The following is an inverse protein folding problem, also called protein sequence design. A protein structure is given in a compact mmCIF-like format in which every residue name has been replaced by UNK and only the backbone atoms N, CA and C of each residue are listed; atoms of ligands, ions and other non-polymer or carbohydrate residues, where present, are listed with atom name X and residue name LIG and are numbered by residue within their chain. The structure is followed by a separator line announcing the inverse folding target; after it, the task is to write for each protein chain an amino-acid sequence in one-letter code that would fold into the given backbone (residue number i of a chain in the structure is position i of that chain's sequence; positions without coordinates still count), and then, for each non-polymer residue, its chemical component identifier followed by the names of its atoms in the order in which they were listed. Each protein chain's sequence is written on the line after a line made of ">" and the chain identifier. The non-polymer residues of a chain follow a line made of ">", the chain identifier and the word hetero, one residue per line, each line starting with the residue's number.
data_IF_675513628275
#
_entry.id   IF_675513628275
#
_cell.length_a   1.000
_cell.length_b   1.000
_cell.length_c   1.000
_cell.angle_alpha   90.00
_cell.angle_beta   90.00
_cell.angle_gamma   90.00
#
_symmetry.space_group_name_H-M   'P 1'
#
loop_
_entity.id
_entity.type
_entity.pdbx_description
1 polymer ?
#
# COMPACT_ATOMS: atom_id res chain seq x y z
N UNK A 1 5.19 -12.97 2.75
CA UNK A 1 4.66 -11.53 2.92
C UNK A 1 4.47 -11.62 4.58
N UNK A 2 4.72 -10.47 4.99
CA UNK A 2 4.39 -10.46 6.40
C UNK A 2 2.97 -9.32 7.08
N UNK A 3 2.19 -9.41 6.23
CA UNK A 3 0.65 -8.54 6.17
C UNK A 3 -0.19 -9.20 7.39
N UNK A 4 -0.18 -10.39 8.06
CA UNK A 4 -0.79 -10.72 8.91
C UNK A 4 0.20 -11.36 10.23
N UNK A 5 1.23 -11.11 10.04
CA UNK A 5 2.35 -10.98 11.37
C UNK A 5 2.66 -10.31 12.36
N UNK A 6 2.70 -10.46 13.75
CA UNK A 6 2.90 -9.58 14.41
C UNK A 6 4.31 -8.97 14.59
N UNK A 7 4.29 -8.00 15.20
CA UNK A 7 5.54 -7.10 14.73
C UNK A 7 6.66 -7.46 15.62
N UNK A 8 5.80 -7.81 16.99
CA UNK A 8 6.52 -8.79 18.06
C UNK A 8 8.09 -9.06 18.53
N UNK A 9 9.00 -7.43 18.48
CA UNK A 9 10.25 -6.54 19.09
C UNK A 9 10.13 -5.90 20.34
N UNK A 10 10.72 -6.11 20.92
CA UNK A 10 11.34 -5.58 22.55
C UNK A 10 12.81 -4.95 22.36
N UNK A 11 12.58 -4.08 22.97
CA UNK A 11 13.53 -3.78 24.01
C UNK A 11 13.87 -4.47 25.64
N UNK A 12 15.05 -5.00 25.69
CA UNK A 12 15.03 -5.94 27.25
C UNK A 12 14.36 -5.12 28.37
N UNK A 13 14.44 -3.55 28.59
CA UNK A 13 13.51 -2.72 28.93
C UNK A 13 11.58 -3.29 29.22
N UNK A 14 11.18 -2.89 27.91
CA UNK A 14 10.29 -3.11 27.88
C UNK A 14 9.53 -4.87 28.19
N UNK A 15 10.69 -5.76 28.00
CA UNK A 15 10.01 -7.23 28.21
C UNK A 15 10.22 -6.86 29.87
N UNK A 16 11.24 -6.53 30.43
CA UNK A 16 11.16 -6.36 32.11
C UNK A 16 10.51 -5.37 32.74
N UNK A 17 9.76 -4.82 32.11
CA UNK A 17 8.49 -4.03 32.69
C UNK A 17 7.06 -5.06 32.60
N UNK A 18 7.29 -6.28 32.07
CA UNK A 18 5.75 -7.13 32.46
C UNK A 18 6.42 -8.62 32.42
N UNK A 19 7.74 -9.07 32.68
CA UNK A 19 8.41 -10.38 33.28
C UNK A 19 9.44 -10.08 34.01
N UNK A 20 10.11 -10.72 34.46
CA UNK A 20 11.07 -11.54 35.08
C UNK A 20 12.29 -11.86 34.09
N UNK A 21 13.43 -11.63 35.11
CA UNK A 21 14.48 -12.28 34.42
C UNK A 21 14.87 -13.27 33.60
N UNK A 22 14.19 -14.40 35.16
CA UNK A 22 14.66 -15.72 34.95
C UNK A 22 13.18 -16.79 34.07
N UNK A 23 12.32 -15.73 33.62
CA UNK A 23 11.09 -15.81 32.84
C UNK A 23 11.60 -15.62 31.46
N UNK A 24 12.04 -14.27 31.05
CA UNK A 24 12.53 -14.21 29.89
C UNK A 24 13.90 -15.05 29.45
N UNK A 25 14.75 -15.79 30.33
CA UNK A 25 15.71 -16.54 30.05
C UNK A 25 15.42 -17.63 30.05
N UNK A 26 14.67 -17.82 30.57
CA UNK A 26 13.63 -19.29 29.78
C UNK A 26 13.07 -19.76 28.54
N UNK A 27 12.25 -18.45 28.06
CA UNK A 27 11.61 -18.30 26.88
C UNK A 27 13.02 -17.77 25.89
N UNK A 28 14.00 -17.29 26.13
CA UNK A 28 15.03 -17.68 25.35
C UNK A 28 15.61 -18.92 25.20
N UNK A 29 15.61 -19.67 26.09
CA UNK A 29 16.60 -21.14 26.08
C UNK A 29 15.50 -21.88 25.29
N UNK A 30 14.29 -21.53 25.07
CA UNK A 30 13.36 -22.24 24.66
C UNK A 30 13.13 -22.04 22.82
N UNK A 31 13.76 -20.45 22.66
CA UNK A 31 13.15 -20.52 21.36
C UNK A 31 12.05 -19.43 20.95
N UNK A 32 11.76 -19.39 22.21
CA UNK A 32 10.39 -18.26 21.94
C UNK A 32 10.80 -16.80 21.44
N UNK A 33 11.85 -16.60 22.28
CA UNK A 33 12.58 -15.27 22.12
C UNK A 33 14.04 -15.13 21.43
N UNK A 34 14.09 -14.43 20.10
CA UNK A 34 16.00 -14.76 19.86
C UNK A 34 16.23 -13.14 19.77
N UNK A 35 17.30 -13.28 20.53
CA UNK A 35 18.47 -11.68 20.18
C UNK A 35 18.09 -11.61 19.20
N UNK A 36 17.94 -10.39 18.45
CA UNK A 36 18.28 -9.61 17.46
C UNK A 36 19.53 -8.80 17.45
N UNK A 37 19.80 -7.88 19.01
CA UNK A 37 20.79 -7.46 19.14
C UNK A 37 20.86 -6.77 20.56
N UNK A 38 21.85 -6.27 20.49
CA UNK A 38 22.10 -5.97 22.57
C UNK A 38 20.79 -5.56 22.70
N UNK A 39 20.13 -6.18 23.79
CA UNK A 39 19.25 -5.40 24.48
C UNK A 39 17.78 -5.01 23.51
N UNK A 40 17.83 -5.82 22.22
CA UNK A 40 16.40 -5.92 21.28
C UNK A 40 16.07 -7.71 21.52
N UNK A 41 15.18 -7.78 21.40
CA UNK A 41 14.83 -9.44 21.05
C UNK A 41 13.03 -9.45 20.12
N UNK A 42 13.25 -10.73 19.65
CA UNK A 42 11.88 -10.48 18.77
C UNK A 42 11.43 -12.12 18.96
N UNK A 43 10.04 -12.00 18.89
CA UNK A 43 9.48 -13.34 19.04
C UNK A 43 9.88 -14.38 17.85
N UNK A 44 9.78 -15.86 18.20
CA UNK A 44 10.10 -17.07 17.24
C UNK A 44 8.66 -16.50 15.20
N UNK A 45 7.76 -16.00 15.95
CA UNK A 45 6.72 -15.98 14.82
C UNK A 45 6.99 -13.84 14.53
N UNK A 46 7.99 -13.21 14.96
CA UNK A 46 7.82 -11.99 14.41
C UNK A 46 8.13 -11.77 12.98
N UNK A 47 7.56 -10.59 12.18
CA UNK A 47 7.95 -10.52 10.69
C UNK A 47 9.39 -10.53 10.19
N UNK A 48 9.47 -11.18 9.34
CA UNK A 48 11.54 -10.65 9.31
C UNK A 48 11.67 -9.57 8.66
N UNK A 49 10.81 -8.32 8.26
CA UNK A 49 11.22 -7.54 7.48
C UNK A 49 11.17 -6.48 8.78
N UNK A 50 10.43 -6.86 9.75
CA UNK A 50 10.68 -6.03 11.25
C UNK A 50 11.59 -6.28 11.97
N UNK A 51 12.04 -7.76 12.06
CA UNK A 51 13.24 -7.83 12.50
C UNK A 51 14.54 -7.09 11.99
N UNK A 52 14.42 -7.30 10.74
CA UNK A 52 15.91 -6.94 10.04
C UNK A 52 15.62 -4.99 10.40
N UNK A 53 14.65 -4.42 10.27
CA UNK A 53 14.21 -3.42 10.02
C UNK A 53 14.91 -2.82 11.95
N UNK A 54 14.55 -3.71 13.14
CA UNK A 54 14.59 -3.44 14.40
C UNK A 54 16.63 -3.47 14.32
N UNK A 55 16.94 -4.76 13.60
CA UNK A 55 18.65 -5.17 14.16
C UNK A 55 19.25 -3.68 13.25
N UNK A 56 18.34 -2.84 12.65
CA UNK A 56 19.14 -1.76 12.03
C UNK A 56 18.89 -0.66 12.94
N UNK A 57 18.22 -0.78 13.90
CA UNK A 57 17.96 0.35 15.17
C UNK A 57 16.34 0.98 14.78
N UNK A 58 15.73 0.54 13.65
CA UNK A 58 14.55 0.79 13.17
C UNK A 58 13.68 0.20 13.79
N UNK A 59 11.98 0.75 13.04
CA UNK A 59 11.07 0.18 13.00
C UNK A 59 10.23 0.01 11.13
N UNK A 60 9.67 -0.83 10.72
CA UNK A 60 9.14 -0.66 9.48
C UNK A 60 8.76 0.53 8.72
N UNK A 61 8.95 1.20 7.96
CA UNK A 61 8.46 2.11 7.14
C UNK A 61 7.92 2.64 6.06
N UNK A 62 7.21 3.87 5.52
CA UNK A 62 7.27 3.94 4.10
C UNK A 62 6.46 2.77 3.54
N UNK A 63 6.78 2.03 2.22
CA UNK A 63 5.95 1.34 1.61
C UNK A 63 5.62 -0.23 2.43
N UNK A 64 6.75 -0.34 2.84
CA UNK A 64 7.16 -1.60 3.67
C UNK A 64 5.74 -1.61 5.45
N UNK A 65 5.87 -0.39 6.08
CA UNK A 65 5.14 -0.53 6.67
C UNK A 65 3.76 -0.57 5.94
N UNK A 66 3.57 0.11 4.94
CA UNK A 66 2.23 0.07 4.56
C UNK A 66 1.55 -0.83 4.16
N UNK A 67 2.10 -1.91 3.58
CA UNK A 67 2.08 -3.05 3.10
C UNK A 67 1.86 -4.10 4.38
N UNK A 68 2.41 -3.78 5.31
CA UNK A 68 2.03 -4.65 6.63
C UNK A 68 0.80 -4.79 7.32
N UNK A 69 0.51 -3.51 6.99
CA UNK A 69 -0.99 -2.50 7.26
C UNK A 69 -2.05 -3.04 5.91
N UNK A 70 -1.64 -3.81 4.88
CA UNK A 70 -2.98 -4.39 4.12
C UNK A 70 -3.13 -3.12 3.04
N UNK A 71 -2.23 -2.11 3.21
CA UNK A 71 -2.44 -0.80 2.46
C UNK A 71 -1.74 -1.36 1.29
N UNK A 72 -2.27 -1.30 0.17
CA UNK A 72 -1.95 -1.10 -1.56
C UNK A 72 -0.57 -0.35 -1.86
N UNK A 73 0.68 -0.81 -2.64
CA UNK A 73 1.85 0.06 -3.08
C UNK A 73 2.09 -0.28 -4.24
N UNK A 74 2.90 0.34 -4.91
CA UNK A 74 3.15 0.04 -6.13
C UNK A 74 4.54 -0.97 -6.45
N UNK A 75 5.48 -0.63 -5.30
CA UNK A 75 6.62 -1.15 -5.29
C UNK A 75 6.56 -1.96 -4.15
N UNK A 76 7.02 -3.64 -4.18
CA UNK A 76 7.27 -4.30 -3.24
C UNK A 76 8.55 -4.81 -2.75
N UNK A 77 9.53 -4.30 -3.17
CA UNK A 77 11.34 -5.03 -3.69
C UNK A 77 11.86 -5.10 -2.38
N UNK A 78 12.03 -2.93 -1.99
CA UNK A 78 12.86 -2.57 -1.17
C UNK A 78 12.37 -2.86 0.41
N UNK A 79 13.29 -3.19 1.51
CA UNK A 79 12.88 -2.85 2.81
C UNK A 79 13.04 -1.58 3.14
N UNK A 80 11.88 -0.64 3.35
CA UNK A 80 12.08 0.62 4.12
C UNK A 80 11.82 1.05 5.33
N UNK A 81 13.11 1.64 5.95
CA UNK A 81 12.96 1.33 7.60
C UNK A 81 12.76 2.84 8.20
N UNK A 82 12.03 3.24 8.98
CA UNK A 82 11.95 4.30 10.06
C UNK A 82 12.81 4.39 10.86
N UNK A 83 13.77 5.43 10.68
CA UNK A 83 14.91 5.92 12.33
C UNK A 83 14.26 7.14 12.38
N UNK A 84 14.27 6.87 14.19
CA UNK A 84 13.70 7.98 14.80
C UNK A 84 14.75 9.17 14.60
N UNK A 85 14.79 10.26 14.43
CA UNK A 85 16.05 11.32 14.61
C UNK A 85 16.66 11.33 16.37
N UNK A 86 15.46 11.62 16.78
CA UNK A 86 16.25 11.21 18.28
C UNK A 86 17.57 9.80 18.55
N UNK A 87 17.63 8.90 17.46
CA UNK A 87 18.21 7.35 18.20
C UNK A 87 19.53 7.54 16.88
N UNK A 88 20.55 7.63 17.60
CA UNK A 88 21.88 7.21 16.44
C UNK A 88 21.53 5.78 15.87
N UNK A 89 21.96 5.93 14.49
CA UNK A 89 22.04 4.58 13.95
C UNK A 89 23.03 3.87 14.47
N UNK A 90 23.00 2.21 14.28
CA UNK A 90 23.94 1.49 14.71
C UNK A 90 24.32 1.26 13.42
N UNK A 91 25.78 1.65 13.61
CA UNK A 91 26.85 1.22 12.32
C UNK A 91 27.80 -0.19 13.01
N UNK A 92 26.95 -1.30 12.16
CA UNK A 92 27.35 -2.63 11.89
C UNK A 92 26.43 -3.92 11.63
N UNK A 93 25.67 -3.48 11.32
CA UNK A 93 24.66 -4.53 10.60
C UNK A 93 24.89 -4.56 9.08
N UNK A 94 25.30 -5.09 8.32
CA UNK A 94 25.85 -5.07 6.84
C UNK A 94 25.27 -4.03 6.26
N UNK A 95 26.88 -3.58 5.51
CA UNK A 95 27.13 -2.28 4.87
C UNK A 95 26.94 -3.03 2.77
N UNK A 96 26.49 -4.40 3.06
CA UNK A 96 25.17 -4.24 1.98
C UNK A 96 23.88 -4.89 2.39
N UNK A 97 23.43 -4.36 2.95
CA UNK A 97 21.62 -4.27 3.17
C UNK A 97 21.68 -2.96 2.03
N UNK A 98 20.59 -3.52 0.96
CA UNK A 98 19.92 -2.34 0.42
C UNK A 98 18.86 -1.50 0.54
N UNK A 99 18.40 -1.48 1.85
CA UNK A 99 17.19 -0.83 2.97
C UNK A 99 17.58 0.63 2.35
N UNK A 100 15.96 1.22 2.13
CA UNK A 100 15.81 2.43 2.44
C UNK A 100 15.83 3.08 3.53
N UNK A 101 15.99 4.46 4.12
CA UNK A 101 16.17 5.16 5.37
C UNK A 101 15.24 6.29 5.50
N UNK A 102 14.41 6.44 6.15
CA UNK A 102 13.58 7.48 6.51
C UNK A 102 13.65 8.26 7.76
N UNK A 103 14.11 9.15 8.01
CA UNK A 103 14.95 9.64 9.11
C UNK A 103 13.69 11.14 9.16
N UNK A 104 12.54 11.05 10.26
CA UNK A 104 12.01 11.65 10.72
C UNK A 104 11.59 11.84 12.11
N UNK A 105 11.47 13.04 12.60
CA UNK A 105 10.68 13.33 13.84
C UNK A 105 9.85 12.34 14.54
N UNK A 106 9.61 12.02 15.08
CA UNK A 106 8.04 10.87 15.29
C UNK A 106 8.29 10.31 16.56
N UNK A 107 7.09 10.34 17.62
CA UNK A 107 6.78 10.23 18.79
C UNK A 107 6.30 8.64 18.65
N UNK A 108 6.48 7.98 19.07
CA UNK A 108 5.92 6.20 19.17
C UNK A 108 5.80 6.19 20.53
N UNK A 109 5.08 5.21 21.17
CA UNK A 109 4.89 4.63 22.58
C UNK A 109 5.92 3.71 22.64
N UNK A 110 6.09 2.86 21.65
CA UNK A 110 6.78 1.66 21.79
C UNK A 110 8.01 2.00 20.92
N UNK A 111 9.28 1.07 21.30
CA UNK A 111 10.58 1.60 20.81
C UNK A 111 10.23 0.94 19.18
N UNK A 112 9.62 -0.14 18.84
CA UNK A 112 9.73 -0.80 17.06
C UNK A 112 7.90 -1.16 16.78
N UNK A 113 7.61 0.10 17.45
CA UNK A 113 6.15 0.47 16.81
C UNK A 113 5.91 0.77 15.41
N UNK A 114 5.17 0.65 14.51
CA UNK A 114 5.27 1.64 13.23
C UNK A 114 4.79 2.91 13.07
N UNK A 115 4.72 3.63 12.17
CA UNK A 115 4.71 4.50 12.09
C UNK A 115 3.10 5.41 11.71
N UNK A 116 2.44 6.04 12.54
CA UNK A 116 0.93 6.44 12.09
C UNK A 116 1.05 6.52 10.66
N UNK A 117 -0.25 6.30 10.35
CA UNK A 117 -0.47 6.26 8.84
C UNK A 117 -0.67 7.41 8.02
N UNK A 118 -1.07 8.19 8.72
CA UNK A 118 -0.47 9.54 7.97
C UNK A 118 1.05 9.65 8.12
N UNK A 119 2.00 9.44 8.73
CA UNK A 119 3.43 9.15 8.93
C UNK A 119 3.98 8.31 7.21
N UNK A 120 3.35 7.34 7.09
CA UNK A 120 3.43 6.65 6.60
C UNK A 120 3.41 7.09 5.08
N UNK A 121 2.26 7.48 4.51
CA UNK A 121 1.50 8.01 3.54
C UNK A 121 2.68 9.00 3.10
N UNK A 122 2.77 10.26 4.24
CA UNK A 122 4.39 11.12 3.71
C UNK A 122 5.30 10.60 3.54
N UNK A 123 5.97 9.76 4.01
CA UNK A 123 7.49 9.11 3.43
C UNK A 123 6.83 8.60 2.38
N UNK A 124 5.68 8.21 1.58
CA UNK A 124 5.64 7.29 0.63
C UNK A 124 5.57 8.28 -0.60
N UNK A 125 4.90 9.38 -0.50
CA UNK A 125 5.21 10.82 -0.86
C UNK A 125 6.55 11.52 -1.15
N UNK A 126 7.16 11.19 0.14
CA UNK A 126 8.47 12.00 -0.42
C UNK A 126 9.49 10.94 -0.84
N UNK A 127 9.56 9.81 -0.79
CA UNK A 127 10.41 8.81 -1.24
C UNK A 127 10.12 8.64 -2.93
N UNK A 128 9.30 7.86 -2.85
CA UNK A 128 8.32 7.68 -4.07
C UNK A 128 7.53 8.27 -5.07
N UNK A 129 6.70 9.56 -4.83
CA UNK A 129 5.96 10.77 -5.92
C UNK A 129 4.78 10.43 -5.51
N UNK A 130 4.13 11.21 -6.20
CA UNK A 130 2.55 11.21 -6.51
C UNK A 130 2.19 10.10 -6.47
N UNK A 131 2.28 9.47 -7.55
CA UNK A 131 1.74 8.54 -8.06
C UNK A 131 1.77 7.22 -6.40
N UNK A 132 2.51 6.85 -6.40
CA UNK A 132 2.32 6.18 -5.14
C UNK A 132 1.84 6.25 -4.01
N UNK A 133 1.73 7.44 -3.38
CA UNK A 133 1.67 8.39 -2.47
C UNK A 133 -0.50 8.08 -2.53
N UNK A 134 -0.75 8.42 -3.71
CA UNK A 134 -2.39 8.35 -4.55
C UNK A 134 -2.53 6.86 -3.89
N UNK A 135 -2.30 6.09 -4.78
CA UNK A 135 -2.81 5.04 -4.77
C UNK A 135 -3.24 4.15 -3.26
N UNK A 136 -1.81 4.61 -1.98
CA UNK A 136 -1.28 4.27 -0.64
C UNK A 136 -2.76 4.92 0.06
N UNK A 137 -2.83 6.47 -0.52
CA UNK A 137 -3.93 7.18 0.62
C UNK A 137 -5.52 6.71 -0.37
N UNK A 138 -5.49 6.21 -1.29
CA UNK A 138 -7.21 5.86 -1.80
C UNK A 138 -7.20 4.10 -0.95
N UNK A 139 -5.80 3.36 -1.08
CA UNK A 139 -6.58 2.36 -0.12
C UNK A 139 -6.50 2.54 1.32
N UNK A 140 -5.42 3.40 1.89
CA UNK A 140 -5.85 3.82 3.67
C UNK A 140 -7.20 4.44 3.82
N UNK A 141 -7.93 5.26 2.95
CA UNK A 141 -9.06 5.91 3.05
C UNK A 141 -10.19 4.39 3.31
N UNK A 142 -9.61 3.70 2.02
CA UNK A 142 -11.21 2.48 1.81
C UNK A 142 -10.57 1.70 2.88
N UNK A 143 -9.76 0.91 3.18
CA UNK A 143 -9.54 0.08 4.73
C UNK A 143 -9.78 1.21 6.04
N UNK A 144 -10.35 2.58 6.31
CA UNK A 144 -10.29 3.36 7.81
C UNK A 144 -9.63 3.12 8.00
N UNK A 145 -7.94 3.67 7.63
CA UNK A 145 -6.59 3.86 8.56
C UNK A 145 -6.39 5.24 8.69
N UNK A 146 -7.23 6.33 7.74
CA UNK A 146 -6.64 7.28 7.77
C UNK A 146 -8.36 8.18 8.19
N UNK A 147 -8.46 9.31 9.25
CA UNK A 147 -9.77 10.09 8.96
C UNK A 147 -9.15 11.38 8.89
N UNK A 148 -9.98 12.33 9.12
CA UNK A 148 -10.10 13.76 8.50
C UNK A 148 -8.77 14.35 9.28
N UNK A 149 -8.42 14.05 10.38
CA UNK A 149 -7.26 14.82 11.34
C UNK A 149 -6.29 14.13 10.06
N UNK A 150 -5.72 12.99 9.90
CA UNK A 150 -5.05 12.24 9.58
C UNK A 150 -4.62 13.01 8.41
N UNK A 151 -5.50 12.68 7.18
CA UNK A 151 -5.86 13.46 5.94
C UNK A 151 -5.48 16.01 6.18
N UNK A 152 -5.81 15.78 6.95
CA UNK A 152 -5.40 17.41 7.49
C UNK A 152 -3.50 17.53 7.52
N UNK A 153 -3.18 16.43 8.64
CA UNK A 153 -1.73 16.54 8.53
C UNK A 153 -0.92 16.11 8.18
N UNK A 154 -1.61 15.22 6.77
CA UNK A 154 -0.42 15.22 5.95
C UNK A 154 -0.62 16.22 5.10
N UNK A 155 -1.56 16.49 4.73
CA UNK A 155 -2.12 18.12 4.09
C UNK A 155 -1.09 19.36 4.46
N UNK A 156 -0.88 19.52 5.62
CA UNK A 156 -0.12 20.52 5.78
C UNK A 156 1.24 20.71 6.03
N UNK A 157 1.64 19.28 5.84
CA UNK A 157 3.01 18.60 5.25
C UNK A 157 3.38 18.08 4.04
N UNK A 158 2.66 18.17 2.68
CA UNK A 158 2.71 18.38 1.27
C UNK A 158 2.85 19.74 0.98
N UNK A 159 2.90 19.84 -0.29
CA UNK A 159 3.15 20.72 -1.41
C UNK A 159 2.21 21.33 -1.73
N UNK A 160 1.70 21.99 -2.90
CA UNK A 160 0.62 21.92 -3.94
C UNK A 160 0.11 20.91 -4.32
N UNK A 161 1.34 20.06 -4.97
CA UNK A 161 0.45 19.11 -5.61
C UNK A 161 0.11 17.78 -5.21
N UNK A 162 0.86 17.50 -4.14
CA UNK A 162 -0.04 16.71 -2.96
C UNK A 162 -1.08 17.08 -2.51
N UNK A 163 -1.10 18.20 -1.82
CA UNK A 163 -2.49 18.78 -1.57
C UNK A 163 -3.55 18.27 -2.71
N UNK A 164 -3.57 18.83 -4.02
CA UNK A 164 -4.27 18.05 -4.90
C UNK A 164 -4.32 17.07 -5.32
N UNK A 165 -3.81 16.34 -5.14
CA UNK A 165 -3.90 14.52 -4.92
C UNK A 165 -4.96 14.15 -3.81
N UNK A 166 -4.77 14.70 -2.35
CA UNK A 166 -5.27 14.46 -1.61
C UNK A 166 -6.91 14.87 -1.99
N UNK A 167 -6.93 16.15 -2.42
CA UNK A 167 -8.52 16.65 -2.77
C UNK A 167 -9.29 15.70 -4.11
N UNK A 168 -8.30 15.29 -4.42
CA UNK A 168 -8.98 14.16 -5.80
C UNK A 168 -9.20 12.94 -5.23
N UNK A 169 -8.80 12.36 -3.84
CA UNK A 169 -8.77 10.85 -3.40
C UNK A 169 -10.07 10.74 -2.81
N UNK A 170 -10.45 9.27 -3.51
CA UNK A 170 -11.91 9.11 -2.38
C UNK A 170 -11.59 7.70 -2.10
N UNK A 171 -12.49 6.81 -1.13
CA UNK A 171 -12.72 5.72 -1.11
C UNK A 171 -13.14 4.09 -1.91
N UNK A 172 -13.45 4.59 -2.91
CA UNK A 172 -14.27 4.19 -3.74
C UNK A 172 -13.55 2.98 -4.14
N UNK A 173 -12.36 3.16 -4.96
CA UNK A 173 -11.83 2.26 -5.53
C UNK A 173 -11.25 0.79 -4.93
N UNK A 174 -11.51 -0.50 -5.28
CA UNK A 174 -11.18 -1.76 -4.64
C UNK A 174 -9.89 -1.84 -4.76
N UNK A 175 -8.79 -1.94 -5.51
CA UNK A 175 -7.33 -2.10 -5.78
C UNK A 175 -6.76 -1.15 -6.21
N UNK A 176 -5.25 -0.53 -6.41
CA UNK A 176 -4.72 -0.05 -6.45
C UNK A 176 -4.14 0.26 -8.01
N UNK A 177 -4.47 -0.48 -8.66
CA UNK A 177 -4.73 -0.65 -10.11
C UNK A 177 -5.60 0.39 -10.75
N UNK A 178 -6.76 0.39 -10.10
CA UNK A 178 -8.10 1.22 -10.06
C UNK A 178 -7.89 2.61 -10.03
N UNK A 179 -7.13 2.58 -8.51
CA UNK A 179 -6.60 4.05 -8.83
C UNK A 179 -5.92 4.84 -9.15
N UNK A 180 -4.79 4.15 -9.82
CA UNK A 180 -3.70 4.57 -10.32
C UNK A 180 -4.44 5.05 -12.03
N UNK A 181 -5.45 4.14 -12.57
CA UNK A 181 -5.72 4.49 -13.61
C UNK A 181 -6.55 5.50 -13.67
N UNK A 182 -7.21 5.58 -12.50
CA UNK A 182 -8.27 6.88 -12.48
C UNK A 182 -7.42 8.65 -11.82
N UNK A 183 -6.60 7.95 -11.71
CA UNK A 183 -5.02 9.33 -11.27
C UNK A 183 -4.77 9.67 -12.86
N UNK A 184 -4.38 7.99 -13.58
CA UNK A 184 -3.87 9.15 -14.67
C UNK A 184 -4.91 9.52 -15.79
N UNK A 185 -5.81 9.15 -15.70
CA UNK A 185 -7.25 9.61 -17.03
C UNK A 185 -7.69 10.81 -15.92
N UNK A 186 -6.77 11.55 -15.13
CA UNK A 186 -8.08 13.00 -14.57
C UNK A 186 -7.47 14.03 -15.29
N UNK A 187 -6.36 14.05 -16.03
CA UNK A 187 -5.50 14.98 -17.16
C UNK A 187 -6.70 15.29 -18.24
N UNK A 188 -7.95 14.47 -18.69
CA UNK A 188 -8.62 14.24 -19.90
C UNK A 188 -10.28 14.80 -19.87
N UNK A 189 -10.24 15.26 -18.81
CA UNK A 189 -11.44 16.00 -18.16
C UNK A 189 -12.86 15.20 -18.42
N UNK A 190 -12.41 13.79 -17.84
CA UNK A 190 -13.82 12.54 -18.43
C UNK A 190 -14.42 12.19 -17.15
N UNK A 191 -15.36 12.22 -16.94
CA UNK A 191 -15.91 11.02 -15.59
C UNK A 191 -15.62 10.20 -15.13
N UNK A 192 -14.53 9.78 -15.03
CA UNK A 192 -14.15 8.50 -13.89
C UNK A 192 -14.71 7.85 -12.74
N UNK A 193 -15.60 6.68 -12.95
CA UNK A 193 -16.13 6.43 -11.69
C UNK A 193 -15.45 4.78 -11.72
N UNK A 194 -15.32 4.90 -9.85
CA UNK A 194 -15.00 3.44 -9.62
C UNK A 194 -16.24 2.78 -8.95
N UNK A 195 -15.99 1.55 -9.61
CA UNK A 195 -16.70 0.62 -8.12
C UNK A 195 -18.05 0.85 -8.85
N UNK A 196 -18.69 0.58 -10.11
CA UNK A 196 -19.87 1.17 -10.63
C UNK A 196 -20.76 -0.30 -10.38
N UNK A 197 -22.45 0.23 -9.97
CA UNK A 197 -23.02 -0.93 -9.62
C UNK A 197 -23.55 -1.21 -11.11
N UNK A 198 -23.60 -2.39 -12.04
CA UNK A 198 -24.10 -2.65 -13.22
C UNK A 198 -24.94 -3.21 -13.06
N UNK A 199 -26.54 -3.17 -13.72
CA UNK A 199 -27.60 -4.36 -13.65
C UNK A 199 -26.89 -5.39 -14.23
N UNK A 200 -27.38 -6.86 -13.83
CA UNK A 200 -27.02 -7.47 -14.72
C UNK A 200 -25.26 -7.92 -14.89
N UNK A 201 -24.44 -7.06 -14.39
CA UNK A 201 -23.15 -7.53 -14.52
C UNK A 201 -22.09 -7.52 -13.21
N UNK A 202 -22.63 -7.02 -12.01
CA UNK A 202 -22.33 -6.97 -10.69
C UNK A 202 -21.83 -5.69 -10.60
N UNK A 203 -20.52 -5.42 -10.08
CA UNK A 203 -19.57 -4.37 -9.78
C UNK A 203 -18.61 -3.87 -10.76
N UNK A 204 -18.29 -3.08 -11.45
CA UNK A 204 -17.35 -2.67 -12.70
C UNK A 204 -16.67 -1.81 -11.81
N UNK A 205 -15.11 -2.24 -12.08
CA UNK A 205 -13.94 -1.56 -11.48
C UNK A 205 -14.08 0.33 -12.35
N UNK A 206 -13.90 0.58 -13.59
CA UNK A 206 -14.38 1.68 -13.67
C UNK A 206 -15.01 2.47 -14.91
N UNK A 207 -15.55 2.69 -14.99
CA UNK A 207 -16.78 3.45 -16.16
C UNK A 207 -16.33 4.77 -16.28
N UNK A 208 -16.18 5.63 -17.69
CA UNK A 208 -15.48 6.45 -17.84
C UNK A 208 -16.98 7.37 -19.11
N UNK A 209 -17.06 8.43 -18.11
CA UNK A 209 -18.37 9.31 -19.35
C UNK A 209 -19.52 8.47 -19.58
N UNK A 210 -20.00 7.68 -18.45
CA UNK A 210 -21.50 6.41 -18.43
C UNK A 210 -21.28 5.50 -19.86
N UNK A 211 -20.32 5.13 -20.66
CA UNK A 211 -20.29 4.46 -21.62
C UNK A 211 -18.76 3.61 -21.97
N UNK A 212 -17.72 4.10 -21.23
CA UNK A 212 -16.90 3.00 -21.50
C UNK A 212 -16.31 2.16 -20.13
N UNK A 213 -16.38 0.71 -20.17
CA UNK A 213 -15.98 -0.07 -19.35
C UNK A 213 -14.39 -0.23 -19.26
N UNK A 214 -13.54 -0.11 -17.88
CA UNK A 214 -12.30 -0.73 -17.76
C UNK A 214 -12.53 -1.60 -16.54
N UNK A 215 -11.83 -2.66 -17.05
CA UNK A 215 -11.97 -3.80 -15.90
C UNK A 215 -10.05 -3.75 -15.80
N UNK A 216 -9.72 -4.04 -14.60
CA UNK A 216 -8.39 -4.61 -14.17
C UNK A 216 -8.16 -5.53 -13.28
N UNK A 217 -6.84 -6.10 -14.17
CA UNK A 217 -7.04 -7.55 -13.47
C UNK A 217 -5.42 -7.52 -12.69
N UNK A 218 -5.70 -7.74 -11.32
CA UNK A 218 -4.46 -8.07 -10.10
C UNK A 218 -3.87 -9.15 -10.90
N UNK A 219 -2.62 -9.41 -10.29
CA UNK A 219 -1.68 -10.64 -10.52
C UNK A 219 -2.09 -11.96 -10.03
N UNK A 220 -3.48 -11.95 -9.55
CA UNK A 220 -4.02 -13.30 -8.98
C UNK A 220 -5.26 -14.34 -9.36
N UNK A 221 -5.35 -13.83 -10.42
CA UNK A 221 -6.40 -14.33 -11.21
C UNK A 221 -6.17 -15.68 -11.97
N UNK A 222 -6.15 -16.90 -10.44
CA UNK A 222 -6.14 -18.00 -11.40
C UNK A 222 -7.59 -18.18 -12.49
N UNK A 223 -7.00 -18.73 -13.70
CA UNK A 223 -7.83 -18.88 -14.99
C UNK A 223 -8.56 -20.04 -14.57
N UNK A 224 -10.06 -20.12 -13.62
CA UNK A 224 -10.54 -21.04 -13.90
C UNK A 224 -11.99 -20.76 -15.00
N UNK A 225 -12.24 -22.13 -15.27
CA UNK A 225 -13.34 -21.91 -16.71
C UNK A 225 -14.33 -21.22 -16.19
N UNK A 226 -15.24 -21.71 -14.85
CA UNK A 226 -16.41 -20.95 -14.12
C UNK A 226 -16.19 -19.51 -14.23
N UNK A 227 -14.64 -18.91 -14.06
CA UNK A 227 -14.57 -17.52 -13.85
C UNK A 227 -14.81 -16.81 -15.28
N UNK A 228 -14.26 -17.28 -16.72
CA UNK A 228 -14.22 -17.18 -17.68
C UNK A 228 -15.26 -17.06 -18.53
N UNK A 229 -16.11 -17.59 -18.12
CA UNK A 229 -17.59 -17.79 -18.50
C UNK A 229 -18.62 -16.84 -17.85
N UNK A 230 -17.92 -16.15 -17.13
CA UNK A 230 -18.77 -15.13 -16.08
C UNK A 230 -18.42 -14.13 -16.85
N UNK A 231 -16.96 -13.93 -17.07
CA UNK A 231 -16.37 -12.81 -17.50
C UNK A 231 -17.39 -12.67 -18.99
N UNK A 232 -17.19 -13.78 -19.80
CA UNK A 232 -17.93 -13.47 -21.08
C UNK A 232 -19.26 -13.04 -21.37
N UNK A 233 -20.17 -13.36 -20.43
CA UNK A 233 -21.47 -13.21 -19.96
C UNK A 233 -21.75 -11.43 -19.31
N UNK A 234 -20.52 -11.22 -18.59
CA UNK A 234 -20.43 -9.79 -18.64
C UNK A 234 -20.10 -8.83 -19.63
N UNK A 235 -19.58 -8.98 -20.33
CA UNK A 235 -19.06 -8.18 -21.69
C UNK A 235 -20.44 -8.36 -22.78
N UNK A 236 -20.51 -9.45 -22.75
CA UNK A 236 -22.30 -9.63 -23.77
C UNK A 236 -23.64 -8.76 -22.87
N UNK A 237 -23.88 -9.01 -21.98
CA UNK A 237 -24.44 -7.83 -21.41
C UNK A 237 -24.23 -6.24 -21.27
N UNK A 238 -22.56 -6.18 -20.97
CA UNK A 238 -22.23 -4.60 -21.38
C UNK A 238 -22.77 -3.90 -22.94
N UNK A 239 -22.23 -4.71 -23.58
CA UNK A 239 -22.49 -4.64 -25.50
C UNK A 239 -23.73 -4.55 -25.58
N UNK A 240 -25.01 -5.66 -24.90
CA UNK A 240 -26.42 -5.53 -25.36
C UNK A 240 -26.79 -4.06 -25.00
N UNK A 241 -26.32 -3.17 -23.79
CA UNK A 241 -26.53 -2.01 -23.26
C UNK A 241 -25.98 -0.76 -23.64
N UNK A 242 -25.00 -0.99 -25.05
CA UNK A 242 -24.03 -0.10 -25.92
C UNK A 242 -23.10 0.30 -25.25
N UNK A 243 -22.39 -0.11 -24.25
CA UNK A 243 -21.41 0.07 -23.85
C UNK A 243 -19.75 -0.69 -24.10
N UNK A 244 -18.86 -0.10 -24.41
CA UNK A 244 -17.91 -0.76 -24.47
C UNK A 244 -16.87 -1.21 -23.67
N UNK A 245 -16.29 -2.40 -23.27
CA UNK A 245 -15.23 -2.86 -22.38
C UNK A 245 -13.84 -3.23 -22.82
N UNK A 246 -12.72 -2.46 -21.88
CA UNK A 246 -11.26 -2.71 -22.05
C UNK A 246 -11.00 -3.23 -20.83
N UNK A 247 -10.22 -4.27 -20.88
CA UNK A 247 -9.37 -4.78 -19.85
C UNK A 247 -8.13 -5.18 -19.90
N UNK A 248 -7.17 -4.60 -19.04
CA UNK A 248 -5.91 -4.15 -18.71
C UNK A 248 -5.16 -4.98 -17.62
N UNK A 249 -4.56 -5.99 -17.34
CA UNK A 249 -3.78 -6.40 -16.54
C UNK A 249 -3.12 -5.82 -15.73
N UNK A 250 -2.14 -6.19 -14.34
CA UNK A 250 -1.08 -4.95 -14.03
C UNK A 250 0.03 -4.88 -15.14
N UNK A 251 0.29 -5.78 -15.66
CA UNK A 251 1.83 -5.51 -16.12
C UNK A 251 1.55 -4.04 -17.57
N UNK A 252 0.33 -4.09 -17.88
CA UNK A 252 -0.18 -3.19 -18.75
C UNK A 252 0.02 -2.12 -18.33
N UNK A 253 -1.15 -2.00 -17.21
CA UNK A 253 -1.04 -0.60 -16.30
C UNK A 253 0.11 -0.57 -15.57
N UNK A 254 0.75 -0.68 -14.96
CA UNK A 254 2.31 -0.59 -14.90
C UNK A 254 3.20 -0.36 -15.29
N UNK A 255 3.45 -1.01 -16.62
CA UNK A 255 4.71 -1.29 -17.24
C UNK A 255 4.76 -0.79 -18.29
N UNK A 256 3.57 -0.69 -19.29
CA UNK A 256 2.71 -0.29 -20.56
C UNK A 256 2.13 0.90 -20.41
N UNK A 257 1.87 1.62 -19.92
CA UNK A 257 0.69 2.31 -20.01
C UNK A 257 0.56 2.99 -21.05
N UNK A 258 1.41 3.54 -22.01
CA UNK A 258 1.26 4.03 -23.10
C UNK A 258 0.07 3.04 -24.07
N UNK A 259 -0.02 2.05 -24.16
CA UNK A 259 -0.61 1.28 -24.57
C UNK A 259 -2.00 1.39 -24.03
N UNK A 260 -2.29 0.98 -22.28
CA UNK A 260 -3.70 1.80 -22.33
C UNK A 260 -3.92 2.75 -22.36
N UNK A 261 -3.27 3.75 -22.30
CA UNK A 261 -3.54 5.27 -22.15
C UNK A 261 -4.18 5.51 -24.05
N UNK A 262 -3.30 4.97 -24.98
CA UNK A 262 -3.65 4.66 -26.71
C UNK A 262 -5.46 4.04 -27.16
N UNK A 263 -5.61 3.28 -26.36
CA UNK A 263 -6.61 1.94 -26.17
C UNK A 263 -7.98 2.95 -25.65
N UNK A 264 -7.62 3.75 -24.65
CA UNK A 264 -8.56 4.16 -24.23
C UNK A 264 -9.29 5.16 -24.60
N UNK A 265 -8.20 6.00 -24.97
CA UNK A 265 -8.79 7.68 -26.10
C UNK A 265 -9.20 7.20 -27.04
N UNK A 266 -8.48 6.28 -28.11
CA UNK A 266 -9.13 5.77 -29.43
C UNK A 266 -10.83 4.94 -28.95
N UNK A 267 -10.70 4.64 -28.35
CA UNK A 267 -12.32 4.05 -27.64
C UNK A 267 -13.08 5.14 -27.41
N UNK A 268 -12.78 6.34 -26.32
CA UNK A 268 -13.15 7.56 -26.61
C UNK A 268 -13.73 8.62 -27.70
N UNK A 269 -12.75 8.25 -28.65
CA UNK A 269 -13.31 8.86 -30.24
C UNK A 269 -14.27 8.36 -31.04
N UNK A 270 -14.49 6.91 -30.68
CA UNK A 270 -15.72 6.32 -31.13
C UNK A 270 -16.94 6.50 -30.49
N UNK A 271 -17.19 7.19 -28.99
CA UNK A 271 -18.27 7.50 -28.22
C UNK A 271 -19.07 7.79 -29.56
N UNK A 272 -20.31 7.20 -29.29
CA UNK A 272 -21.36 8.05 -30.35
C UNK A 272 -22.26 8.76 -29.80
#
# INVERSE_FOLDING_TARGET
>A
MCADSSIDIWTWRELRASSTRRTLETRVRRGELRRIRRGVYAADTACASAVEAAAHGGSLGCETAARHLGIWVLDELSLHIWLRADRHHQPGISRACACIRHWDAGASAETFALPSVPRILLQIYRCRGGEAFFVALESARRLGLIGLDGLRWVRRRTDAAGRDLIDFSCADADSGLESLVRLRLRGYGWTVRAQVRFIGSGVLDLMIDDWLIIETDGKANHDDESHRHRDLVRDATAAMWGHATLRFDYAMVIHDWELVERAIVGMMTLRP
#
